data_IF_302939695004
#
_entry.id   IF_302939695004
#
_cell.length_a   1.000
_cell.length_b   1.000
_cell.length_c   1.000
_cell.angle_alpha   90.00
_cell.angle_beta   90.00
_cell.angle_gamma   90.00
#
_symmetry.space_group_name_H-M   'P 1'
#
loop_
_entity.id
_entity.type
_entity.pdbx_description
1 polymer ?
#
# COMPACT_ATOMS: atom_id res chain seq x y z
N UNK A 1 -7.75 5.53 -16.40
CA UNK A 1 -8.01 6.34 -15.27
C UNK A 1 -6.81 6.99 -14.49
N UNK A 2 -7.14 8.44 -15.26
CA UNK A 2 -5.47 8.95 -15.00
C UNK A 2 -5.52 9.93 -14.13
N UNK A 3 -6.43 10.21 -13.12
CA UNK A 3 -6.27 11.00 -11.60
C UNK A 3 -5.64 10.41 -10.72
N UNK A 4 -4.43 11.07 -10.24
CA UNK A 4 -3.91 10.80 -8.84
C UNK A 4 -4.48 11.01 -7.71
N UNK A 5 -4.91 10.14 -6.81
CA UNK A 5 -5.61 10.60 -5.03
C UNK A 5 -4.47 12.00 -4.38
N UNK A 6 -3.20 11.83 -5.18
CA UNK A 6 -2.79 12.79 -4.66
C UNK A 6 -1.30 13.01 -5.33
N UNK A 7 -0.91 14.55 -5.41
CA UNK A 7 0.60 14.53 -5.67
C UNK A 7 1.69 13.44 -5.16
N UNK A 8 2.16 12.19 -5.52
CA UNK A 8 2.56 11.20 -4.95
C UNK A 8 4.29 11.79 -5.42
N UNK A 9 4.92 12.32 -4.45
CA UNK A 9 6.61 12.68 -4.29
C UNK A 9 7.68 11.82 -3.97
N UNK A 10 6.96 10.47 -3.11
CA UNK A 10 7.72 9.72 -2.93
C UNK A 10 9.11 9.48 -3.39
N UNK A 11 8.87 9.11 -4.48
CA UNK A 11 9.85 8.01 -5.49
C UNK A 11 11.24 9.57 -5.40
N UNK A 12 10.65 10.54 -6.12
CA UNK A 12 11.44 12.07 -6.16
C UNK A 12 12.01 12.25 -4.51
N UNK A 13 11.32 11.80 -3.58
CA UNK A 13 12.28 11.75 -2.37
C UNK A 13 13.84 10.83 -1.64
N UNK A 14 12.91 9.71 -2.47
CA UNK A 14 13.76 8.29 -2.49
C UNK A 14 15.14 8.98 -3.00
N UNK A 15 14.82 9.47 -4.43
CA UNK A 15 16.15 9.38 -5.23
C UNK A 15 17.14 10.75 -5.09
N UNK A 16 16.52 11.61 -4.73
CA UNK A 16 17.13 13.15 -3.88
C UNK A 16 17.76 12.54 -3.31
N UNK A 17 17.03 11.60 -2.11
CA UNK A 17 17.95 10.94 -0.29
C UNK A 17 19.43 10.27 -0.64
N UNK A 18 18.86 9.60 -1.66
CA UNK A 18 19.95 8.43 -2.81
C UNK A 18 21.13 9.59 -3.10
N UNK A 19 21.02 10.11 -3.92
CA UNK A 19 22.04 11.42 -4.25
C UNK A 19 22.87 11.95 -3.10
N UNK A 20 22.26 12.51 -2.12
CA UNK A 20 22.93 13.03 -0.98
C UNK A 20 23.63 12.03 0.01
N UNK A 21 23.17 10.94 -0.06
CA UNK A 21 24.01 9.63 0.66
C UNK A 21 25.47 9.23 -0.27
N UNK A 22 25.37 8.98 -1.45
CA UNK A 22 26.03 9.14 -2.77
C UNK A 22 27.24 10.46 -2.10
N UNK A 23 26.95 12.14 -2.57
CA UNK A 23 27.43 12.84 -2.32
C UNK A 23 28.28 12.72 -1.06
N UNK A 24 27.79 12.25 0.34
CA UNK A 24 28.33 11.68 1.60
C UNK A 24 29.42 10.60 1.56
N UNK A 25 29.73 9.74 0.42
CA UNK A 25 30.74 9.36 0.09
C UNK A 25 30.26 7.45 0.56
N UNK A 26 28.73 7.39 0.40
CA UNK A 26 28.46 5.64 0.59
C UNK A 26 28.56 4.81 -0.93
N UNK A 27 28.57 3.59 -0.78
CA UNK A 27 28.89 3.06 -2.00
C UNK A 27 27.11 3.17 -2.44
N UNK A 28 27.11 2.99 -3.77
CA UNK A 28 26.04 2.72 -4.75
C UNK A 28 24.68 1.77 -3.72
N UNK A 29 24.82 0.40 -3.64
CA UNK A 29 24.11 -0.20 -2.73
C UNK A 29 23.65 0.48 -1.42
N UNK A 30 24.68 0.68 -0.42
CA UNK A 30 24.20 1.23 0.70
C UNK A 30 23.30 2.67 0.78
N UNK A 31 23.71 3.62 -0.21
CA UNK A 31 22.98 4.71 -0.53
C UNK A 31 21.87 4.71 -0.73
N UNK A 32 21.32 3.86 -1.90
CA UNK A 32 19.96 3.26 -2.26
C UNK A 32 19.22 2.56 -1.14
N UNK A 33 19.65 1.53 -0.21
CA UNK A 33 19.51 1.23 0.97
C UNK A 33 19.12 2.16 1.89
N UNK A 34 19.67 3.63 2.14
CA UNK A 34 19.94 4.05 3.12
C UNK A 34 18.79 4.77 2.44
N UNK A 35 18.62 5.66 1.53
CA UNK A 35 17.76 6.55 0.83
C UNK A 35 15.99 5.65 1.16
N UNK A 36 16.10 4.74 1.15
CA UNK A 36 14.90 4.04 1.28
C UNK A 36 14.49 3.69 3.01
N UNK A 37 15.47 3.53 3.43
CA UNK A 37 14.94 3.73 5.46
C UNK A 37 14.21 4.97 5.49
N UNK A 38 14.69 6.28 4.67
CA UNK A 38 15.02 7.26 5.19
C UNK A 38 13.40 7.69 4.46
N UNK A 39 12.43 7.29 3.91
CA UNK A 39 10.95 7.60 3.38
C UNK A 39 10.51 7.59 4.14
N UNK A 40 9.95 8.80 4.81
CA UNK A 40 9.15 8.93 5.52
C UNK A 40 8.14 9.08 4.45
N UNK A 41 6.19 8.85 5.46
CA UNK A 41 5.02 9.12 4.62
C UNK A 41 4.34 9.62 5.49
N UNK A 42 4.38 11.37 5.55
CA UNK A 42 3.59 12.31 5.83
C UNK A 42 2.10 12.02 5.62
N UNK A 43 1.70 11.92 4.57
CA UNK A 43 0.17 11.51 3.99
C UNK A 43 -0.52 10.30 4.87
N UNK A 44 0.48 9.33 5.55
CA UNK A 44 -0.12 8.73 6.47
C UNK A 44 -0.90 8.60 7.40
N UNK A 45 -0.94 9.68 7.95
CA UNK A 45 -1.93 9.74 8.99
C UNK A 45 -2.70 10.51 8.85
N UNK A 46 -3.09 11.66 7.81
CA UNK A 46 -4.24 12.31 7.51
C UNK A 46 -4.95 11.43 6.54
N UNK A 47 -4.58 10.40 5.90
CA UNK A 47 -5.64 9.36 4.99
C UNK A 47 -5.92 8.41 6.28
N UNK A 48 -5.40 7.94 7.47
CA UNK A 48 -5.85 7.33 8.44
C UNK A 48 -6.96 8.06 9.10
N UNK A 49 -7.14 9.32 9.64
CA UNK A 49 -8.02 10.19 10.20
C UNK A 49 -9.24 10.58 9.11
N UNK A 50 -9.16 10.58 7.49
CA UNK A 50 -9.77 10.48 6.77
C UNK A 50 -10.84 9.49 6.60
N UNK A 51 -10.16 8.44 6.85
CA UNK A 51 -10.83 6.61 7.14
C UNK A 51 -11.72 6.98 8.82
N UNK A 52 -11.18 6.94 9.56
CA UNK A 52 -11.63 7.06 11.09
C UNK A 52 -13.27 8.56 10.57
N UNK A 53 -12.88 9.53 10.29
CA UNK A 53 -13.87 10.67 10.29
C UNK A 53 -15.11 9.89 9.11
N UNK A 54 -14.53 8.76 7.55
CA UNK A 54 -16.06 8.52 7.20
C UNK A 54 -16.43 7.33 8.10
N UNK A 55 -15.94 6.41 8.74
CA UNK A 55 -16.58 5.70 9.67
C UNK A 55 -17.64 6.22 10.86
N UNK A 56 -17.08 7.63 11.43
CA UNK A 56 -17.97 8.19 12.04
C UNK A 56 -19.04 8.58 11.35
N UNK A 57 -19.38 8.93 10.71
CA UNK A 57 -19.83 9.63 9.90
C UNK A 57 -20.56 8.98 9.22
N UNK A 58 -20.50 7.50 9.01
CA UNK A 58 -21.16 6.49 8.42
C UNK A 58 -21.84 6.06 9.70
N UNK A 59 -21.77 5.63 10.93
CA UNK A 59 -22.12 5.30 12.37
C UNK A 59 -23.54 6.54 12.92
N UNK A 60 -23.17 7.82 12.55
CA UNK A 60 -24.16 8.83 12.83
C UNK A 60 -25.48 8.83 11.88
N UNK A 61 -25.04 8.13 10.68
CA UNK A 61 -26.38 8.17 9.65
C UNK A 61 -27.25 7.06 9.34
N UNK A 62 -26.18 5.62 10.11
CA UNK A 62 -26.72 4.72 10.73
C UNK A 62 -27.75 4.86 11.70
N UNK A 63 -27.41 5.66 13.21
CA UNK A 63 -28.06 5.79 14.10
C UNK A 63 -29.16 6.80 14.03
N UNK A 64 -29.05 7.76 12.78
CA UNK A 64 -30.57 8.66 13.02
C UNK A 64 -31.18 7.70 11.88
N UNK A 65 -31.19 6.56 11.24
CA UNK A 65 -31.65 5.74 10.06
C UNK A 65 -31.98 6.46 8.89
N UNK A 66 -30.63 7.18 8.76
CA UNK A 66 -30.54 7.73 7.56
C UNK A 66 -29.83 7.15 6.32
N UNK A 67 -30.60 5.81 5.65
CA UNK A 67 -29.62 5.10 5.21
C UNK A 67 -29.24 5.71 3.62
N UNK A 68 -29.86 6.79 3.16
CA UNK A 68 -29.41 7.08 2.33
C UNK A 68 -28.48 7.57 1.55
N UNK A 69 -27.48 8.47 3.26
CA UNK A 69 -26.25 8.68 2.80
C UNK A 69 -25.12 7.64 3.44
N UNK A 70 -26.11 6.62 4.50
CA UNK A 70 -25.02 5.93 4.74
C UNK A 70 -23.92 5.01 3.65
N UNK A 71 -24.54 4.54 2.66
CA UNK A 71 -24.10 3.70 1.65
C UNK A 71 -23.12 4.16 1.06
N UNK A 72 -23.41 5.49 0.82
CA UNK A 72 -22.28 6.22 0.15
C UNK A 72 -20.87 6.54 0.76
N UNK A 73 -21.18 6.63 2.06
CA UNK A 73 -19.88 6.48 2.51
C UNK A 73 -18.97 5.28 3.02
N UNK A 74 -19.94 4.28 2.63
CA UNK A 74 -19.41 3.24 2.78
C UNK A 74 -18.40 2.99 1.27
N UNK A 75 -18.94 3.30 0.52
CA UNK A 75 -18.17 3.02 -1.05
C UNK A 75 -17.14 4.34 -0.88
N UNK A 76 -17.16 5.36 -0.65
CA UNK A 76 -16.22 6.36 -0.66
C UNK A 76 -14.61 5.84 0.31
N UNK A 77 -14.92 5.42 1.14
CA UNK A 77 -14.01 4.44 1.94
C UNK A 77 -13.56 3.06 1.83
N UNK A 78 -14.05 2.64 0.64
CA UNK A 78 -14.02 1.21 0.24
C UNK A 78 -12.95 1.70 -1.24
N UNK A 79 -13.52 2.68 -1.54
CA UNK A 79 -12.62 3.02 -3.31
C UNK A 79 -11.14 4.18 -2.80
N UNK A 80 -11.47 4.54 -1.52
CA UNK A 80 -10.30 5.39 -0.81
C UNK A 80 -9.40 4.05 -0.59
N UNK A 81 -9.47 3.08 0.07
CA UNK A 81 -8.62 1.80 0.41
C UNK A 81 -7.95 1.15 -0.80
N UNK A 82 -8.86 0.81 -2.03
CA UNK A 82 -8.52 0.45 -3.42
C UNK A 82 -7.57 1.69 -3.83
N UNK A 83 -8.25 2.80 -4.41
CA UNK A 83 -6.84 3.42 -4.85
C UNK A 83 -5.36 3.60 -3.89
N UNK A 84 -5.49 4.17 -2.38
CA UNK A 84 -3.92 3.83 -2.52
C UNK A 84 -3.60 2.68 -2.53
N UNK A 85 -3.93 1.33 -3.14
CA UNK A 85 -3.76 -0.01 -3.15
C UNK A 85 -3.30 -0.26 -4.58
N UNK A 86 -3.86 0.67 -5.69
CA UNK A 86 -3.58 0.62 -6.65
C UNK A 86 -2.86 2.00 -7.22
N UNK A 87 -2.42 2.58 -6.52
CA UNK A 87 -1.77 4.15 -7.03
C UNK A 87 -0.14 3.78 -5.79
N UNK A 88 -0.11 3.26 -5.03
CA UNK A 88 0.94 3.36 -4.22
C UNK A 88 1.86 2.46 -4.49
N UNK A 89 3.38 3.19 -4.58
CA UNK A 89 4.47 2.13 -5.16
C UNK A 89 5.16 1.46 -4.25
N UNK A 90 4.83 1.40 -3.18
CA UNK A 90 5.77 0.89 -1.58
C UNK A 90 4.54 0.06 -1.16
N UNK A 91 5.47 -0.94 -0.33
CA UNK A 91 4.78 -2.14 0.81
C UNK A 91 3.54 -1.39 1.32
N UNK A 92 4.17 -0.03 2.10
CA UNK A 92 3.43 0.53 3.57
C UNK A 92 1.69 0.98 2.71
N UNK A 93 2.26 1.34 0.69
CA UNK A 93 0.99 2.07 0.83
C UNK A 93 -0.30 0.55 0.42
N UNK A 94 0.12 -0.34 0.03
CA UNK A 94 -0.44 -1.66 0.32
C UNK A 94 -0.99 -1.95 1.48
N UNK A 95 -0.44 -1.84 2.27
CA UNK A 95 -0.80 -2.28 3.96
C UNK A 95 -2.35 -0.96 4.51
N UNK A 96 -1.60 -0.20 4.35
CA UNK A 96 -2.87 1.53 4.26
C UNK A 96 -3.97 0.87 3.75
N UNK A 97 -3.96 0.94 2.18
CA UNK A 97 -5.06 0.98 1.80
C UNK A 97 -5.71 -0.26 2.02
N UNK A 98 -5.14 -2.05 2.74
CA UNK A 98 -5.76 -2.74 3.08
C UNK A 98 -6.42 -2.69 4.40
N UNK A 99 -5.85 -1.88 5.03
CA UNK A 99 -5.99 -1.53 6.81
C UNK A 99 -7.75 -1.02 5.93
N UNK A 100 -7.50 0.72 5.61
CA UNK A 100 -8.62 1.07 5.72
C UNK A 100 -9.98 0.46 4.71
N UNK A 101 -9.62 -0.05 3.67
CA UNK A 101 -10.71 -1.19 3.21
C UNK A 101 -11.67 -2.18 4.37
N UNK A 102 -10.66 -2.64 4.98
CA UNK A 102 -10.93 -3.84 5.91
C UNK A 102 -11.58 -3.26 6.79
N UNK A 103 -12.10 -1.89 7.59
CA UNK A 103 -12.61 -0.95 8.31
C UNK A 103 -13.87 -0.80 7.75
N UNK A 104 -14.10 -0.95 6.55
CA UNK A 104 -15.68 -0.58 6.47
C UNK A 104 -16.27 -2.01 6.04
N UNK A 105 -15.62 -3.14 5.64
CA UNK A 105 -15.90 -4.40 4.93
C UNK A 105 -16.55 -4.88 6.07
N UNK A 106 -15.84 -4.81 7.66
CA UNK A 106 -15.69 -5.31 8.60
C UNK A 106 -17.33 -5.08 9.08
N UNK A 107 -18.02 -4.06 8.66
CA UNK A 107 -19.34 -2.89 9.10
C UNK A 107 -20.42 -3.81 8.44
N UNK A 108 -20.09 -4.53 7.33
CA UNK A 108 -21.10 -5.07 6.36
C UNK A 108 -21.64 -6.22 6.71
N UNK A 109 -22.97 -6.50 6.23
CA UNK A 109 -23.36 -7.97 6.51
C UNK A 109 -22.16 -9.00 5.01
N UNK A 110 -21.42 -10.21 5.76
CA UNK A 110 -20.77 -10.75 4.76
C UNK A 110 -21.28 -10.74 3.54
N UNK A 111 -22.54 -11.15 3.22
CA UNK A 111 -23.12 -11.12 1.66
C UNK A 111 -23.49 -9.68 1.27
N UNK A 112 -23.32 -8.55 1.50
CA UNK A 112 -22.97 -7.54 1.13
C UNK A 112 -22.19 -7.42 0.22
N UNK A 113 -22.73 -7.13 -1.89
CA UNK A 113 -21.73 -6.84 -2.41
C UNK A 113 -21.36 -5.16 -2.13
N UNK A 114 -19.90 -5.44 -1.90
CA UNK A 114 -19.30 -4.19 -1.66
C UNK A 114 -17.50 -4.55 -2.28
N UNK A 115 -17.49 -5.61 -3.08
CA UNK A 115 -15.81 -5.82 -3.56
C UNK A 115 -15.94 -5.24 -5.21
N UNK A 116 -14.99 -5.05 -5.64
CA UNK A 116 -14.42 -5.20 -7.01
C UNK A 116 -15.24 -6.46 -7.75
N UNK A 117 -15.98 -5.87 -8.86
CA UNK A 117 -16.50 -7.12 -9.52
C UNK A 117 -17.79 -7.58 -9.32
N UNK A 118 -18.46 -7.34 -8.52
CA UNK A 118 -19.27 -7.91 -7.51
C UNK A 118 -19.39 -8.76 -6.33
N UNK A 119 -18.18 -8.93 -5.47
CA UNK A 119 -17.56 -9.59 -4.37
C UNK A 119 -18.39 -8.90 -3.22
N UNK A 120 -18.83 -10.30 -2.76
CA UNK A 120 -19.20 -9.86 -1.14
C UNK A 120 -18.22 -9.92 -0.13
N UNK A 121 -18.65 -8.73 0.56
CA UNK A 121 -17.88 -8.32 2.13
C UNK A 121 -17.13 -9.55 2.94
N UNK A 122 -17.66 -10.38 2.62
CA UNK A 122 -16.83 -11.88 3.04
C UNK A 122 -15.90 -12.47 2.02
N UNK A 123 -16.24 -12.48 0.99
CA UNK A 123 -15.16 -12.91 -0.37
C UNK A 123 -14.06 -11.74 -0.55
N UNK A 124 -14.47 -10.69 -0.14
CA UNK A 124 -13.28 -9.35 -0.19
C UNK A 124 -12.59 -9.42 0.72
N UNK A 125 -12.88 -9.54 2.27
CA UNK A 125 -12.23 -9.74 3.56
C UNK A 125 -11.25 -10.84 3.00
N UNK A 126 -11.93 -12.04 3.01
CA UNK A 126 -10.73 -13.14 2.37
C UNK A 126 -9.94 -13.09 1.65
N UNK A 127 -10.11 -12.08 0.40
CA UNK A 127 -8.94 -11.85 -0.27
C UNK A 127 -8.00 -10.98 0.30
N UNK A 128 -8.25 -10.07 0.77
CA UNK A 128 -7.02 -8.91 1.53
C UNK A 128 -6.69 -10.24 2.53
N UNK A 129 -7.11 -11.10 3.51
CA UNK A 129 -6.73 -11.91 4.31
C UNK A 129 -5.23 -12.54 3.50
N UNK A 130 -6.25 -13.34 2.52
CA UNK A 130 -4.93 -13.74 1.70
C UNK A 130 -3.43 -13.05 0.68
N UNK A 131 -3.93 -11.56 0.64
CA UNK A 131 -3.11 -10.95 0.17
C UNK A 131 -1.61 -10.59 1.23
N UNK A 132 -2.39 -10.36 2.65
CA UNK A 132 -1.59 -10.31 3.96
C UNK A 132 -1.06 -11.41 4.07
N UNK A 133 -1.21 -12.44 3.48
CA UNK A 133 -0.36 -13.67 3.86
C UNK A 133 0.88 -13.41 2.97
N UNK A 134 0.36 -13.71 1.57
CA UNK A 134 1.49 -13.49 0.43
C UNK A 134 2.43 -12.79 0.63
N UNK A 135 1.97 -11.40 1.26
CA UNK A 135 3.14 -9.96 1.34
C UNK A 135 3.64 -10.81 2.32
N UNK A 136 3.46 -11.76 3.66
CA UNK A 136 4.02 -11.69 4.52
C UNK A 136 5.25 -12.65 3.92
N UNK A 137 4.68 -13.44 3.90
CA UNK A 137 5.87 -14.59 3.15
C UNK A 137 6.95 -14.13 1.94
N UNK A 138 6.15 -13.32 1.21
CA UNK A 138 7.50 -12.60 0.19
C UNK A 138 8.37 -11.96 1.01
N UNK A 139 8.31 -11.00 1.89
CA UNK A 139 8.58 -10.42 3.10
C UNK A 139 9.78 -11.11 3.88
N UNK A 140 9.41 -12.14 4.15
CA UNK A 140 10.45 -13.12 4.86
C UNK A 140 11.62 -13.47 4.00
N UNK A 141 11.17 -14.27 2.44
CA UNK A 141 11.94 -14.84 1.75
C UNK A 141 12.59 -13.79 1.18
N UNK A 142 12.42 -12.47 0.63
CA UNK A 142 13.08 -11.32 0.57
C UNK A 142 14.12 -10.96 1.08
N UNK A 143 13.76 -11.31 2.65
CA UNK A 143 14.70 -10.66 3.60
C UNK A 143 16.07 -11.74 3.89
N UNK A 144 15.97 -12.96 3.20
CA UNK A 144 16.95 -14.03 3.07
C UNK A 144 17.94 -13.22 2.01
N UNK A 145 16.53 -13.61 0.93
CA UNK A 145 17.31 -13.52 -0.77
C UNK A 145 17.98 -12.21 -1.07
N UNK A 146 17.69 -11.21 -0.09
CA UNK A 146 18.65 -9.79 -0.56
C UNK A 146 20.00 -10.00 0.23
N UNK A 147 19.83 -10.37 1.29
CA UNK A 147 20.84 -10.52 2.03
C UNK A 147 22.11 -11.58 1.16
N UNK A 148 21.51 -12.70 0.87
CA UNK A 148 22.55 -13.82 0.44
C UNK A 148 23.04 -13.51 -1.38
N UNK A 149 22.35 -12.48 -1.40
CA UNK A 149 22.68 -11.84 -3.53
C UNK A 149 23.90 -10.97 -3.64
N UNK A 150 24.44 -11.34 -4.75
CA UNK A 150 25.14 -10.44 -4.80
C UNK A 150 25.09 -9.04 -5.24
N UNK A 151 26.02 -8.11 -5.30
CA UNK A 151 25.96 -6.91 -5.39
C UNK A 151 25.07 -6.33 -6.81
N UNK A 152 25.66 -6.81 -7.69
CA UNK A 152 24.82 -7.05 -8.88
C UNK A 152 23.38 -7.01 -9.12
N UNK A 153 22.86 -8.17 -8.27
CA UNK A 153 21.71 -8.72 -8.12
C UNK A 153 21.05 -7.61 -7.34
N UNK A 154 21.13 -7.06 -6.16
CA UNK A 154 21.10 -5.86 -5.37
C UNK A 154 21.23 -4.69 -6.04
N UNK A 155 22.03 -4.52 -6.51
CA UNK A 155 21.94 -2.99 -7.91
C UNK A 155 20.26 -3.24 -8.82
N UNK A 156 20.49 -4.46 -9.39
CA UNK A 156 18.67 -4.58 -10.35
C UNK A 156 17.65 -4.79 -9.33
N UNK A 157 17.48 -5.25 -8.22
CA UNK A 157 16.83 -5.05 -7.51
C UNK A 157 15.99 -3.24 -7.22
N UNK A 158 16.98 -2.80 -7.13
CA UNK A 158 16.85 -1.20 -6.91
C UNK A 158 16.40 -0.32 -7.78
N UNK A 159 17.20 -0.89 -9.32
CA UNK A 159 16.70 -0.68 -10.38
C UNK A 159 14.89 -0.62 -10.90
N UNK A 160 14.74 -1.94 -10.59
CA UNK A 160 12.99 -2.77 -10.78
C UNK A 160 12.63 -2.29 -9.40
N UNK A 161 12.41 -2.08 -8.01
CA UNK A 161 11.79 -0.82 -7.42
C UNK A 161 11.56 0.33 -7.76
N UNK A 162 12.45 1.13 -8.34
CA UNK A 162 12.32 2.32 -9.37
C UNK A 162 11.39 2.68 -10.39
N UNK A 163 11.37 1.82 -11.23
CA UNK A 163 11.02 1.60 -12.39
C UNK A 163 9.22 0.66 -12.31
N UNK A 164 9.43 -0.20 -11.48
CA UNK A 164 8.28 -1.33 -11.04
C UNK A 164 7.86 -1.14 -9.72
N UNK A 165 7.87 -0.74 -8.59
CA UNK A 165 7.26 -0.37 -7.41
C UNK A 165 7.90 -1.64 -6.77
N UNK A 166 8.09 -1.39 -5.27
CA UNK A 166 8.54 -2.05 -4.46
C UNK A 166 8.08 -3.96 -3.80
N UNK A 167 6.90 -4.22 -4.44
CA UNK A 167 5.94 -5.08 -4.52
C UNK A 167 6.83 -6.27 -5.75
N UNK A 168 6.70 -5.83 -6.74
CA UNK A 168 7.31 -6.35 -7.80
C UNK A 168 8.70 -6.44 -7.94
N UNK A 169 9.46 -5.74 -7.60
CA UNK A 169 10.76 -6.14 -7.33
C UNK A 169 11.07 -7.10 -6.71
N UNK A 170 10.47 -6.73 -5.34
CA UNK A 170 10.29 -8.21 -4.68
C UNK A 170 9.83 -9.45 -4.63
N UNK A 171 8.46 -9.41 -6.00
CA UNK A 171 8.49 -10.56 -6.35
C UNK A 171 9.74 -11.16 -7.29
N UNK A 172 9.98 -10.64 -7.86
CA UNK A 172 11.63 -11.05 -8.94
C UNK A 172 12.00 -11.58 -8.36
N UNK A 173 13.10 -10.55 -6.88
CA UNK A 173 14.24 -11.04 -6.52
C UNK A 173 13.93 -12.61 -6.10
N UNK A 174 12.38 -12.90 -5.59
CA UNK A 174 12.70 -14.14 -5.04
C UNK A 174 12.29 -14.74 -5.96
N UNK A 175 11.58 -15.04 -6.74
CA UNK A 175 11.01 -16.06 -7.55
C UNK A 175 11.96 -15.99 -8.76
N UNK A 176 12.90 -15.39 -9.02
CA UNK A 176 14.00 -15.32 -10.23
C UNK A 176 12.97 -15.13 -11.44
N UNK A 177 11.84 -14.50 -11.85
CA UNK A 177 11.22 -13.91 -12.84
C UNK A 177 10.90 -12.95 -12.39
#
# INVERSE_FOLDING_TARGET
MDNPLFADYSQKIVAGSEQAFLEAGYEPTAAAGAAMFALTVPRAQPLMDVSKNLISLQQEFIRSADFDVAEPTVIIGLTLGQRIQDQGPYLIDQLMGVSIERQFLEQLDPLTQAGPGGQSAGERLAALDAKLMEVRSLTTAFTEKFASSDEPTQAQYLEKMKSEGELAAMRWLVNGK
#
